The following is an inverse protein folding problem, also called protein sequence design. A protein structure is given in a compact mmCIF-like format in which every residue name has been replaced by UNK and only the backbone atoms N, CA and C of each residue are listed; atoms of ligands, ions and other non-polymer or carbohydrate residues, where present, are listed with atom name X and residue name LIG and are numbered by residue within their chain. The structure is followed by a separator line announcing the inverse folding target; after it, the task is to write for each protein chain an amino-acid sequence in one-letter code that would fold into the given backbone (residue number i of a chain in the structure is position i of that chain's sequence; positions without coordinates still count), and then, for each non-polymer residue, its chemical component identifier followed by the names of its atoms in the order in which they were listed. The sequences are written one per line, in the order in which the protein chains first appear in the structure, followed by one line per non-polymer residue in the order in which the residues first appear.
data_IF_005105490278
#
_entry.id   IF_005105490278
#
_cell.length_a   1.000
_cell.length_b   1.000
_cell.length_c   1.000
_cell.angle_alpha   90.00
_cell.angle_beta   90.00
_cell.angle_gamma   90.00
#
_symmetry.space_group_name_H-M   'P 1'
#
loop_
_entity.id
_entity.type
_entity.pdbx_description
1 polymer ?
#
# COMPACT_ATOMS: atom_id res chain seq x y z
N UNK A 1 15.46 19.94 -11.62
CA UNK A 1 15.00 18.84 -10.66
C UNK A 1 13.55 18.30 -10.37
N UNK A 2 13.32 19.18 -9.37
CA UNK A 2 11.83 19.18 -8.44
C UNK A 2 11.06 19.73 -8.92
N UNK A 3 10.58 20.71 -10.12
CA UNK A 3 9.99 20.70 -10.98
C UNK A 3 8.97 19.61 -11.97
N UNK A 4 10.23 19.35 -12.35
CA UNK A 4 9.82 17.94 -13.27
C UNK A 4 9.47 17.29 -12.52
N UNK A 5 9.46 16.64 -11.26
CA UNK A 5 9.06 15.55 -10.49
C UNK A 5 7.99 15.71 -9.74
N UNK A 6 7.60 16.94 -10.01
CA UNK A 6 6.20 17.74 -9.31
C UNK A 6 5.38 17.85 -10.73
N UNK A 7 5.87 17.95 -11.64
CA UNK A 7 5.30 18.07 -13.18
C UNK A 7 4.69 16.75 -13.21
N UNK A 8 5.37 15.70 -13.10
CA UNK A 8 5.19 14.27 -13.26
C UNK A 8 4.06 13.66 -12.09
N UNK A 9 3.89 14.18 -10.56
CA UNK A 9 3.38 13.90 -10.06
C UNK A 9 1.91 14.31 -10.66
N UNK A 10 1.93 15.65 -10.63
CA UNK A 10 0.50 16.35 -11.01
C UNK A 10 0.37 15.59 -12.51
N UNK A 11 0.78 15.30 -13.55
CA UNK A 11 -0.14 14.27 -14.80
C UNK A 11 -0.37 13.15 -13.74
N UNK A 12 0.29 12.47 -13.33
CA UNK A 12 0.06 10.74 -12.50
C UNK A 12 -1.64 11.11 -12.11
N UNK A 13 -1.72 12.13 -11.54
CA UNK A 13 -3.13 12.81 -10.47
C UNK A 13 -4.28 13.14 -11.76
N UNK A 14 -3.83 13.59 -12.73
CA UNK A 14 -4.82 13.78 -13.49
C UNK A 14 -5.33 12.49 -14.74
N UNK A 15 -4.29 11.58 -14.78
CA UNK A 15 -4.54 10.12 -15.53
C UNK A 15 -5.28 9.48 -14.63
N UNK A 16 -4.63 8.73 -13.56
CA UNK A 16 -5.59 8.53 -12.20
C UNK A 16 -7.73 8.96 -12.33
N UNK A 17 -7.37 10.24 -12.25
CA UNK A 17 -8.46 10.53 -12.35
C UNK A 17 -9.84 10.16 -13.71
N UNK A 18 -8.52 10.70 -15.19
CA UNK A 18 -9.26 10.11 -16.18
C UNK A 18 -9.74 8.94 -16.11
N UNK A 19 -9.07 8.07 -15.72
CA UNK A 19 -9.07 6.73 -15.60
C UNK A 19 -10.31 6.11 -14.97
N UNK A 20 -10.17 6.73 -13.58
CA UNK A 20 -11.36 6.68 -12.98
C UNK A 20 -12.88 7.19 -13.15
N UNK A 21 -12.81 8.17 -13.94
CA UNK A 21 -13.85 8.90 -14.52
C UNK A 21 -14.27 8.04 -15.80
N UNK A 22 -13.63 7.40 -16.57
CA UNK A 22 -13.94 6.59 -17.76
C UNK A 22 -14.29 4.79 -17.64
N UNK A 23 -13.82 4.46 -16.06
CA UNK A 23 -14.63 3.60 -15.59
C UNK A 23 -13.84 3.29 -14.03
N UNK A 24 -15.20 3.30 -13.42
CA UNK A 24 -14.93 2.61 -12.39
C UNK A 24 -14.57 1.44 -11.77
N UNK A 25 -15.38 0.60 -12.18
CA UNK A 25 -14.99 -1.15 -12.13
C UNK A 25 -13.39 -1.33 -12.97
N UNK A 26 -12.86 -0.42 -13.67
CA UNK A 26 -11.61 -0.87 -14.19
C UNK A 26 -10.82 0.08 -12.72
N UNK A 27 -10.38 1.38 -12.39
CA UNK A 27 -10.26 1.66 -11.28
C UNK A 27 -9.95 1.11 -10.36
N UNK A 28 -11.66 0.33 -9.51
CA UNK A 28 -11.53 -0.61 -8.74
C UNK A 28 -11.07 -2.30 -9.05
N UNK A 29 -10.97 -2.80 -9.74
CA UNK A 29 -10.06 -3.40 -10.41
C UNK A 29 -8.39 -3.42 -9.83
N UNK A 30 -7.87 -2.47 -10.63
CA UNK A 30 -6.69 -2.27 -10.55
C UNK A 30 -6.18 -2.04 -8.61
N UNK A 31 -7.05 -1.13 -7.90
CA UNK A 31 -6.95 -0.87 -6.29
C UNK A 31 -7.27 -2.17 -5.94
N UNK A 32 -8.10 -3.23 -6.43
CA UNK A 32 -7.91 -4.55 -5.64
C UNK A 32 -6.78 -5.15 -5.87
N UNK A 33 -6.03 -5.03 -7.21
CA UNK A 33 -4.89 -5.68 -7.14
C UNK A 33 -4.08 -5.14 -6.18
N UNK A 34 -3.87 -3.90 -6.14
CA UNK A 34 -3.01 -2.97 -5.46
C UNK A 34 -2.60 -3.47 -3.62
N UNK A 35 -4.35 -3.44 -3.15
CA UNK A 35 -4.42 -4.62 -1.92
C UNK A 35 -4.12 -5.88 -1.68
N UNK A 36 -4.66 -6.59 -2.75
CA UNK A 36 -4.01 -8.19 -3.08
C UNK A 36 -2.35 -8.03 -2.70
N UNK A 37 -1.46 -7.24 -3.62
CA UNK A 37 -0.14 -7.19 -3.53
C UNK A 37 0.62 -7.08 -1.91
N UNK A 38 -0.11 -5.92 -0.96
CA UNK A 38 0.07 -6.06 -0.09
C UNK A 38 -0.47 -6.68 0.86
N UNK A 39 -1.19 -7.47 0.62
CA UNK A 39 -1.49 -8.51 1.60
C UNK A 39 -0.81 -9.69 1.38
N UNK A 40 -0.24 -9.79 0.23
CA UNK A 40 0.74 -11.02 -0.13
C UNK A 40 1.76 -10.93 0.75
N UNK A 41 2.25 -9.69 0.81
CA UNK A 41 3.59 -9.28 1.78
C UNK A 41 3.00 -9.31 2.98
N UNK A 42 1.89 -9.46 3.81
CA UNK A 42 1.60 -9.44 5.46
C UNK A 42 1.28 -10.79 5.33
N UNK A 43 1.55 -11.67 3.96
CA UNK A 43 1.38 -13.18 4.00
C UNK A 43 2.42 -13.44 4.52
N UNK A 44 3.54 -13.32 3.97
CA UNK A 44 5.04 -13.87 3.98
C UNK A 44 5.46 -13.52 5.49
N UNK A 45 5.49 -11.69 5.31
CA UNK A 45 6.11 -11.62 6.73
C UNK A 45 5.28 -12.26 7.72
N UNK A 46 4.02 -12.48 7.88
CA UNK A 46 3.19 -12.91 9.40
C UNK A 46 3.83 -14.96 9.35
N UNK A 47 4.16 -15.36 8.17
CA UNK A 47 4.51 -16.99 8.20
C UNK A 47 6.19 -16.51 8.56
N UNK A 48 6.69 -15.74 7.93
CA UNK A 48 7.98 -15.65 9.06
C UNK A 48 8.25 -15.42 10.48
N UNK A 49 7.18 -14.24 10.82
CA UNK A 49 6.94 -13.85 12.12
C UNK A 49 6.60 -14.95 13.03
N UNK A 50 5.60 -15.72 12.62
CA UNK A 50 4.93 -17.38 13.28
C UNK A 50 6.13 -17.78 13.01
N UNK A 51 7.32 -18.18 12.43
CA UNK A 51 8.14 -19.08 12.76
C UNK A 51 9.34 -18.70 13.09
N UNK A 52 9.33 -17.69 13.52
CA UNK A 52 11.00 -17.23 14.36
C UNK A 52 10.02 -15.75 15.49
N UNK A 53 9.09 -16.65 16.01
CA UNK A 53 8.30 -15.72 17.25
C UNK A 53 9.54 -15.50 18.50
N UNK A 54 10.30 -16.69 18.75
CA UNK A 54 11.34 -16.87 19.97
C UNK A 54 12.82 -16.00 19.81
N UNK A 55 12.75 -15.60 18.46
CA UNK A 55 14.15 -14.73 17.77
C UNK A 55 14.40 -13.04 18.20
N UNK A 56 14.89 -12.49 18.72
CA UNK A 56 15.28 -11.39 19.24
C UNK A 56 14.97 -11.04 17.28
N UNK A 57 15.48 -11.25 16.45
CA UNK A 57 15.33 -10.26 15.17
C UNK A 57 14.37 -10.37 14.25
N UNK A 58 13.61 -11.24 14.99
CA UNK A 58 11.99 -11.13 14.32
C UNK A 58 11.61 -9.79 13.62
N UNK A 59 11.48 -8.68 14.02
CA UNK A 59 10.77 -7.86 13.48
C UNK A 59 11.82 -7.45 12.29
N UNK A 60 12.84 -7.73 12.42
CA UNK A 60 14.21 -7.12 11.37
C UNK A 60 13.68 -7.93 9.96
N UNK A 61 13.86 -9.63 10.55
CA UNK A 61 13.38 -10.72 9.55
C UNK A 61 11.63 -10.30 8.60
N UNK A 62 11.23 -9.60 9.28
CA UNK A 62 9.46 -9.49 8.64
C UNK A 62 9.88 -8.30 7.75
N UNK A 63 10.87 -7.01 8.41
CA UNK A 63 11.03 -5.71 7.89
C UNK A 63 11.45 -6.01 6.60
N UNK A 64 12.92 -6.46 6.51
CA UNK A 64 13.49 -6.67 5.28
C UNK A 64 12.54 -7.71 3.80
N UNK A 65 11.82 -8.86 4.43
CA UNK A 65 10.47 -9.17 3.30
C UNK A 65 9.50 -8.65 3.17
N UNK A 66 9.58 -7.49 3.53
CA UNK A 66 7.84 -6.80 3.38
C UNK A 66 8.27 -6.27 2.04
N UNK A 67 9.53 -6.01 1.32
CA UNK A 67 9.85 -5.19 0.54
C UNK A 67 9.01 -5.27 -1.02
N UNK A 68 8.87 -6.89 -1.28
CA UNK A 68 8.14 -7.20 -1.97
C UNK A 68 6.57 -6.79 -2.39
N UNK A 69 5.66 -6.24 -1.05
CA UNK A 69 4.59 -5.90 -1.08
C UNK A 69 4.56 -4.40 -1.97
N UNK A 70 5.52 -3.33 -1.45
CA UNK A 70 5.61 -2.25 -2.40
C UNK A 70 5.87 -2.51 -3.95
N UNK A 71 7.15 -3.13 -4.00
CA UNK A 71 8.07 -3.54 -5.08
C UNK A 71 6.66 -3.68 -6.38
N UNK A 72 5.99 -5.20 -6.12
CA UNK A 72 4.98 -4.94 -6.83
C UNK A 72 3.71 -3.92 -7.62
N UNK A 73 3.41 -3.26 -6.41
CA UNK A 73 2.34 -2.47 -6.67
C UNK A 73 3.39 -1.00 -7.42
N UNK A 74 4.37 -0.93 -6.80
CA UNK A 74 5.21 0.01 -8.24
C UNK A 74 5.52 -0.59 -9.35
N UNK A 75 6.14 -1.77 -9.80
CA UNK A 75 6.20 -2.46 -10.99
C UNK A 75 5.17 -2.65 -11.85
N UNK A 76 4.03 -3.07 -11.52
CA UNK A 76 2.97 -3.49 -12.09
C UNK A 76 1.79 -2.05 -11.90
N UNK A 77 2.33 -1.28 -11.62
CA UNK A 77 1.53 0.45 -11.77
C UNK A 77 0.21 0.45 -11.46
N UNK A 78 -0.28 -0.55 -10.54
CA UNK A 78 -1.65 -0.58 -9.34
C UNK A 78 -2.09 0.61 -8.80
N UNK A 79 -3.51 1.18 -8.21
CA UNK A 79 -3.68 1.85 -7.61
C UNK A 79 -3.71 1.31 -6.01
N UNK A 80 -2.77 2.53 -5.38
CA UNK A 80 -2.76 2.47 -3.89
C UNK A 80 -2.97 3.67 -3.16
N UNK A 81 -4.17 3.40 -2.24
CA UNK A 81 -4.29 4.21 -1.39
C UNK A 81 -3.36 5.53 -0.64
N UNK A 82 -2.32 4.58 0.31
CA UNK A 82 -1.52 5.23 0.65
C UNK A 82 -0.51 6.12 0.14
N UNK A 83 -0.08 5.67 -1.40
CA UNK A 83 0.51 6.49 -2.57
C UNK A 83 -0.30 7.64 -2.84
N UNK A 84 -1.32 7.15 -3.44
CA UNK A 84 -2.61 8.54 -3.47
C UNK A 84 -2.53 9.51 -3.29
N UNK A 85 -2.23 9.46 -1.91
CA UNK A 85 -2.36 10.53 -0.61
C UNK A 85 -1.45 11.63 -1.09
N UNK A 86 -0.17 11.39 -1.50
CA UNK A 86 1.04 12.65 -1.91
C UNK A 86 0.59 12.65 -3.15
N UNK A 87 0.08 11.53 -4.24
CA UNK A 87 -0.01 12.22 -5.35
C UNK A 87 -1.49 13.05 -5.65
N UNK A 88 -2.21 13.03 -5.17
CA UNK A 88 -3.16 13.73 -5.40
C UNK A 88 -3.16 15.41 -4.79
N UNK A 89 -2.40 14.95 -3.21
CA UNK A 89 -2.40 16.27 -2.67
C UNK A 89 -1.21 17.00 -3.41
N UNK A 90 -0.10 16.91 -3.81
CA UNK A 90 -0.12 17.22 -5.14
C UNK A 90 -0.42 18.02 -6.11
N UNK A 91 -1.31 17.09 -6.57
CA UNK A 91 -2.47 17.47 -7.93
C UNK A 91 -3.10 18.66 -7.03
N UNK A 92 -3.61 18.65 -5.83
CA UNK A 92 -5.10 19.52 -5.43
C UNK A 92 -4.07 21.04 -5.72
N UNK A 93 -2.61 20.70 -4.98
CA UNK A 93 -2.14 22.37 -4.30
C UNK A 93 -1.45 22.70 -5.95
N UNK A 94 -1.34 22.46 -6.79
CA UNK A 94 -1.19 22.58 -8.70
C UNK A 94 -1.94 22.72 -9.01
N UNK A 95 -3.39 22.98 -8.63
CA UNK A 95 -4.48 23.09 -9.29
C UNK A 95 -4.74 22.32 -10.48
N UNK A 96 -4.11 20.97 -10.49
CA UNK A 96 -4.01 19.64 -11.52
C UNK A 96 -5.57 19.23 -11.56
N UNK A 97 -5.92 18.73 -10.26
CA UNK A 97 -7.27 18.28 -9.79
C UNK A 97 -8.23 19.20 -8.41
N UNK A 98 -9.23 18.47 -8.60
CA UNK A 98 -9.98 19.47 -7.69
C UNK A 98 -9.91 18.52 -6.34
N UNK A 99 -10.35 19.20 -4.87
CA UNK A 99 -10.45 18.82 -3.58
C UNK A 99 -11.00 17.39 -3.55
N UNK A 100 -12.21 17.61 -4.50
CA UNK A 100 -13.36 16.82 -4.77
C UNK A 100 -13.03 15.45 -5.17
N UNK A 101 -12.48 15.48 -6.21
CA UNK A 101 -11.74 14.51 -7.36
C UNK A 101 -10.67 13.90 -6.27
N UNK A 102 -9.99 14.44 -5.76
CA UNK A 102 -9.28 13.65 -4.53
C UNK A 102 -9.84 12.93 -3.58
N UNK A 103 -10.78 13.28 -2.78
CA UNK A 103 -11.81 12.71 -2.39
C UNK A 103 -12.39 11.60 -2.40
N UNK A 104 -13.26 11.57 -3.90
CA UNK A 104 -13.69 10.49 -4.82
C UNK A 104 -12.93 9.06 -4.68
N UNK A 105 -11.56 9.98 -5.45
CA UNK A 105 -10.15 8.73 -5.77
C UNK A 105 -10.04 7.92 -4.21
N UNK A 106 -9.62 8.72 -3.26
CA UNK A 106 -9.34 8.30 -1.65
C UNK A 106 -10.50 7.05 -1.77
N UNK A 107 -11.66 7.31 -1.46
CA UNK A 107 -13.10 6.89 -1.45
C UNK A 107 -12.88 5.76 -1.82
N UNK A 108 -12.49 5.70 -3.41
CA UNK A 108 -13.02 4.57 -4.12
C UNK A 108 -11.55 3.72 -4.59
N UNK A 109 -10.66 4.12 -3.96
CA UNK A 109 -9.23 3.44 -4.10
C UNK A 109 -8.79 2.95 -2.89
N UNK A 110 -9.27 3.53 -1.83
CA UNK A 110 -9.57 2.82 -0.54
C UNK A 110 -10.60 1.40 -0.04
N UNK A 111 -11.59 1.38 -0.88
CA UNK A 111 -12.73 0.50 -0.99
C UNK A 111 -12.39 -0.52 -2.12
N UNK A 112 -11.48 0.07 -3.11
CA UNK A 112 -10.88 -1.48 -3.99
C UNK A 112 -9.58 -2.03 -3.45
N UNK A 113 -8.49 -1.47 -2.71
CA UNK A 113 -7.61 -2.04 -1.93
C UNK A 113 -8.14 -2.70 -0.60
N UNK A 114 -9.20 -2.52 0.02
CA UNK A 114 -10.21 -3.39 0.84
C UNK A 114 -10.28 -4.55 0.49
N UNK A 115 -11.18 -4.77 -0.88
CA UNK A 115 -12.13 -5.60 -1.59
C UNK A 115 -10.79 -6.82 -1.66
N UNK A 116 -9.78 -6.26 -2.44
CA UNK A 116 -8.17 -7.10 -2.65
C UNK A 116 -7.82 -7.82 -1.75
N UNK A 117 -7.77 -7.09 -0.64
CA UNK A 117 -7.30 -7.72 1.17
C UNK A 117 -8.32 -9.06 1.17
N UNK A 118 -9.64 -8.63 1.10
CA UNK A 118 -10.61 -9.56 1.75
C UNK A 118 -10.14 -10.58 1.05
N UNK A 119 -10.32 -10.67 -1.01
CA UNK A 119 -10.30 -11.61 -1.54
C UNK A 119 -8.96 -12.66 -1.27
N UNK A 120 -7.90 -11.83 -1.13
CA UNK A 120 -6.66 -12.58 -0.81
C UNK A 120 -6.82 -13.61 0.75
N UNK A 121 -7.56 -13.07 1.79
CA UNK A 121 -7.74 -13.38 2.97
C UNK A 121 -8.87 -14.45 3.12
N UNK A 122 -10.23 -14.58 1.87
CA UNK A 122 -10.58 -15.69 1.84
C UNK A 122 -9.76 -17.09 1.08
N UNK A 123 -9.32 -16.87 -0.23
CA UNK A 123 -8.29 -17.46 -0.45
C UNK A 123 -7.05 -18.28 0.15
N UNK A 124 -6.90 -17.46 1.02
CA UNK A 124 -5.44 -17.78 2.22
C UNK A 124 -6.18 -18.92 3.36
N UNK A 125 -7.31 -18.12 3.61
CA UNK A 125 -7.92 -19.02 4.52
C UNK A 125 -8.75 -20.53 3.81
N UNK A 126 -9.12 -20.57 2.75
CA UNK A 126 -9.32 -21.94 1.99
C UNK A 126 -8.62 -21.98 2.05
N UNK A 127 -6.97 -21.55 1.48
CA UNK A 127 -6.23 -22.98 1.30
C UNK A 127 -5.81 -23.60 2.74
N UNK A 128 -6.68 -23.44 3.59
CA UNK A 128 -5.85 -24.61 5.24
C UNK A 128 -4.27 -24.24 5.86
N UNK A 129 -3.94 -22.92 5.40
CA UNK A 129 -2.49 -22.81 6.04
C UNK A 129 -2.67 -21.89 7.00
N UNK A 130 -3.97 -21.39 7.60
CA UNK A 130 -4.34 -20.74 8.35
C UNK A 130 -4.02 -21.59 10.25
N UNK A 131 -3.44 -21.96 10.26
CA UNK A 131 -3.27 -23.00 11.17
C UNK A 131 -2.19 -22.90 12.81
N UNK A 132 -2.39 -23.19 13.74
CA UNK A 132 -1.39 -23.49 14.80
C UNK A 132 -1.02 -21.97 15.26
N UNK A 133 0.40 -21.95 15.16
CA UNK A 133 1.28 -20.49 15.79
C UNK A 133 0.88 -19.80 15.11
N UNK A 134 0.68 -19.94 13.12
CA UNK A 134 0.39 -18.97 12.34
C UNK A 134 -1.32 -18.56 13.09
N UNK A 135 -1.88 -18.97 13.09
CA UNK A 135 -2.81 -18.81 13.46
C UNK A 135 -3.27 -17.62 14.49
N UNK A 136 -2.41 -17.74 15.74
CA UNK A 136 -2.38 -17.45 16.43
C UNK A 136 -1.59 -16.38 17.01
N UNK A 137 -0.59 -16.22 15.84
CA UNK A 137 0.08 -14.84 15.13
C UNK A 137 -0.84 -13.69 14.10
N UNK A 138 -1.38 -13.96 13.80
CA UNK A 138 -2.58 -13.12 12.98
C UNK A 138 -3.41 -12.47 14.48
N UNK A 139 -4.19 -13.66 14.99
CA UNK A 139 -4.92 -13.02 16.04
C UNK A 139 -4.24 -12.12 16.51
N UNK A 140 -2.88 -12.50 17.99
CA UNK A 140 -2.42 -11.73 18.83
C UNK A 140 -1.63 -9.90 17.82
N UNK A 141 -1.62 -10.16 16.58
CA UNK A 141 -1.01 -9.23 16.04
C UNK A 141 -2.54 -8.65 15.97
N UNK A 142 -3.78 -8.51 15.49
CA UNK A 142 -4.76 -8.13 14.99
C UNK A 142 -5.04 -7.59 16.31
N UNK A 143 -5.53 -7.95 17.70
CA UNK A 143 -6.17 -7.56 18.58
C UNK A 143 -5.05 -6.71 19.21
N UNK A 144 -3.91 -6.68 19.21
CA UNK A 144 -2.73 -6.02 19.22
C UNK A 144 -3.03 -4.68 18.85
N UNK A 145 -3.01 -4.40 17.68
CA UNK A 145 -3.53 -3.10 16.47
C UNK A 145 -4.72 -2.42 17.01
N UNK A 146 -6.13 -3.67 17.21
CA UNK A 146 -7.46 -3.14 17.17
C UNK A 146 -7.78 -2.42 18.35
N UNK A 147 -6.58 -2.86 19.93
CA UNK A 147 -6.79 -2.42 21.13
C UNK A 147 -5.93 -0.63 21.66
N UNK A 148 -5.26 -0.48 20.35
CA UNK A 148 -3.89 0.31 20.48
C UNK A 148 -4.89 1.68 20.44
N UNK A 149 -4.40 2.85 21.36
CA UNK A 149 -4.64 4.20 21.69
C UNK A 149 -5.16 5.00 20.14
N UNK A 150 -5.90 5.66 19.99
CA UNK A 150 -5.98 6.40 18.48
C UNK A 150 -5.05 6.97 18.38
N UNK A 151 -4.54 8.21 19.63
CA UNK A 151 -3.05 9.02 18.82
C UNK A 151 -1.82 8.47 18.61
N UNK A 152 -1.61 7.07 19.50
CA UNK A 152 -0.61 6.00 18.66
C UNK A 152 -0.66 5.72 17.47
N UNK A 153 -2.10 4.88 16.97
CA UNK A 153 -2.34 4.48 15.74
C UNK A 153 -2.07 5.63 14.57
N UNK A 154 -2.46 7.03 15.07
CA UNK A 154 -2.52 8.28 14.58
C UNK A 154 -0.35 8.36 13.92
N UNK A 155 -0.49 8.63 14.90
CA UNK A 155 1.26 8.89 14.86
C UNK A 155 2.15 8.01 13.85
N UNK A 156 1.96 6.38 14.29
CA UNK A 156 2.32 5.48 13.04
C UNK A 156 2.03 5.51 12.09
N UNK A 157 0.95 5.84 11.62
CA UNK A 157 0.22 5.92 10.52
C UNK A 157 0.96 7.17 10.06
N UNK A 158 1.39 7.93 10.29
CA UNK A 158 1.62 9.80 9.56
C UNK A 158 3.03 8.69 9.54
N UNK A 159 3.89 8.36 10.25
CA UNK A 159 5.26 7.62 9.37
C UNK A 159 5.54 6.40 8.96
N UNK A 160 4.29 5.97 8.52
CA UNK A 160 4.09 4.67 7.79
C UNK A 160 4.32 5.12 6.83
N UNK A 161 3.12 6.16 6.49
CA UNK A 161 2.88 7.27 4.90
C UNK A 161 3.79 7.72 4.52
N UNK A 162 4.89 8.90 5.11
CA UNK A 162 6.10 9.37 4.98
C UNK A 162 6.62 8.65 3.98
N UNK A 163 6.89 7.04 4.82
CA UNK A 163 8.17 5.77 3.91
C UNK A 163 7.66 5.67 2.77
N UNK A 164 6.23 5.18 2.83
CA UNK A 164 5.55 4.79 1.49
C UNK A 164 5.30 5.74 0.55
N UNK A 165 5.18 7.30 0.53
CA UNK A 165 5.05 8.20 -0.04
C UNK A 165 7.09 8.38 -0.82
N UNK A 166 7.80 8.36 -0.13
CA UNK A 166 8.97 8.28 -0.27
C UNK A 166 9.55 7.55 -1.23
N UNK A 167 8.91 6.16 -1.15
CA UNK A 167 9.09 4.83 -1.75
C UNK A 167 8.13 5.16 -3.20
N UNK A 168 7.17 5.81 -3.33
CA UNK A 168 6.80 5.87 -4.26
C UNK A 168 7.38 7.23 -5.23
N UNK A 169 8.25 8.17 -4.67
CA UNK A 169 8.64 9.61 -4.92
C UNK A 169 9.42 8.87 -5.83
N UNK A 170 10.61 7.81 -5.67
CA UNK A 170 11.38 6.87 -5.91
C UNK A 170 11.09 6.77 -7.62
N UNK A 171 9.66 6.34 -7.39
CA UNK A 171 9.36 6.20 -9.25
C UNK A 171 8.94 6.96 -9.77
N UNK A 172 9.28 8.58 -9.36
CA UNK A 172 8.88 9.52 -10.49
C UNK A 172 10.50 10.34 -10.79
N UNK A 173 10.98 9.79 -10.26
CA UNK A 173 12.52 10.31 -9.70
C UNK A 173 13.71 9.61 -10.85
N UNK A 174 13.55 8.12 -10.78
CA UNK A 174 14.16 6.93 -11.54
C UNK A 174 13.37 7.08 -12.70
N UNK A 175 14.58 5.95 -13.98
CA UNK A 175 14.00 4.65 -14.74
C UNK A 175 14.15 3.76 -14.53
N UNK A 176 15.42 3.25 -13.77
CA UNK A 176 15.51 2.27 -13.25
C UNK A 176 15.14 1.40 -12.27
N UNK A 177 14.25 0.20 -12.70
CA UNK A 177 13.45 -0.41 -12.61
C UNK A 177 13.76 -1.38 -11.25
N UNK A 178 15.16 -1.30 -10.94
CA UNK A 178 16.22 -1.94 -10.00
C UNK A 178 16.25 -1.23 -8.76
N UNK A 179 16.54 0.16 -9.10
CA UNK A 179 16.58 1.17 -8.07
C UNK A 179 15.37 1.86 -7.61
N UNK A 180 13.78 1.49 -8.58
CA UNK A 180 12.49 1.44 -7.55
C UNK A 180 12.64 0.67 -6.32
N UNK A 181 13.22 -0.99 -6.76
CA UNK A 181 12.83 -2.04 -6.31
C UNK A 181 13.51 -1.88 -4.85
N UNK A 182 14.67 -1.40 -5.07
CA UNK A 182 15.56 -0.89 -4.23
C UNK A 182 15.28 0.30 -3.08
N UNK A 183 14.41 1.20 -3.00
CA UNK A 183 13.42 1.94 -2.72
C UNK A 183 12.66 1.75 -1.88
N UNK A 184 11.52 0.56 -2.54
CA UNK A 184 10.41 0.02 -1.73
C UNK A 184 10.99 -0.89 -0.56
#
# INVERSE_FOLDING_TARGET
MYDETLEKIGLASKKKMSVLNSSILKYLISSAFAGMFIGIGILLIFTIGSLTANLPSQKILMGVSFAIALSLVIIMGVDLFTGNNMVMTVGILRKDVKVSDAIKLWCICWIGNLIGGIILALLYVGSGLVKGDLASFYEKTAMAKASAPFLALVCKGILCNILVCLAVLSGFRTNDDSAKILMT
#
